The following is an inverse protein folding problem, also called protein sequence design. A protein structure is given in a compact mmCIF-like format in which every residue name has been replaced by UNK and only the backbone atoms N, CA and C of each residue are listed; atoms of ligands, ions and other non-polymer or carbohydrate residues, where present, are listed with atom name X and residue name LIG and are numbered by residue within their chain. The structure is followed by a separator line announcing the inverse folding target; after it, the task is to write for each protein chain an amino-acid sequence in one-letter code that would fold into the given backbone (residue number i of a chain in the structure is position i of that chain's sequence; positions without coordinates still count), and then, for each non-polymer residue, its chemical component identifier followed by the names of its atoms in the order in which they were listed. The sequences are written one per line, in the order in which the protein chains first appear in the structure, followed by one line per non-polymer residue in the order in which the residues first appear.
data_IF_068851315511
#
_entry.id   IF_068851315511
#
_cell.length_a   1.000
_cell.length_b   1.000
_cell.length_c   1.000
_cell.angle_alpha   90.00
_cell.angle_beta   90.00
_cell.angle_gamma   90.00
#
_symmetry.space_group_name_H-M   'P 1'
#
loop_
_entity.id
_entity.type
_entity.pdbx_description
1 polymer ?
#
# COMPACT_ATOMS: atom_id res chain seq x y z
N UNK A 1 -8.14 -4.71 4.12
CA UNK A 1 -6.51 -3.76 4.53
C UNK A 1 -6.39 -2.64 3.84
N UNK A 2 -6.44 -3.23 2.08
CA UNK A 2 -6.23 -2.12 1.03
C UNK A 2 -6.72 -1.07 1.40
N UNK A 3 -8.25 -0.73 1.67
CA UNK A 3 -9.09 0.15 1.73
C UNK A 3 -8.83 1.13 2.94
N UNK A 4 -7.87 0.45 3.91
CA UNK A 4 -7.76 1.43 5.22
C UNK A 4 -6.35 1.54 5.16
N UNK A 5 -5.30 0.87 3.97
CA UNK A 5 -4.34 1.51 3.95
C UNK A 5 -4.40 2.71 2.98
N UNK A 6 -5.15 2.80 1.86
CA UNK A 6 -5.44 3.33 0.65
C UNK A 6 -5.93 5.08 1.72
N UNK A 7 -7.18 4.99 3.02
CA UNK A 7 -7.12 6.29 2.82
C UNK A 7 -6.31 6.27 4.03
N UNK A 8 -5.31 6.00 4.54
CA UNK A 8 -4.51 6.35 5.47
C UNK A 8 -3.48 7.04 4.41
N UNK A 9 -3.11 6.89 3.27
CA UNK A 9 -2.13 7.08 2.09
C UNK A 9 -2.98 8.44 2.07
N UNK A 10 -4.60 8.70 1.48
CA UNK A 10 -5.26 9.94 0.98
C UNK A 10 -5.53 10.41 1.91
N UNK A 11 -5.01 10.85 3.56
CA UNK A 11 -5.43 11.49 4.12
C UNK A 11 -3.75 12.39 4.59
N UNK A 12 -2.90 12.25 4.31
CA UNK A 12 -1.42 11.86 4.12
C UNK A 12 -1.09 13.18 3.21
N UNK A 13 0.22 14.49 3.63
CA UNK A 13 0.84 14.67 2.40
C UNK A 13 1.93 13.88 1.86
N UNK A 14 2.26 13.92 0.62
CA UNK A 14 3.31 12.80 -0.35
C UNK A 14 4.69 12.44 0.35
N UNK A 15 5.13 13.64 1.35
CA UNK A 15 6.42 13.01 2.24
C UNK A 15 5.47 11.90 3.25
N UNK A 16 5.00 12.32 3.75
CA UNK A 16 4.10 11.59 5.02
C UNK A 16 3.47 10.49 4.62
N UNK A 17 2.93 10.44 3.51
CA UNK A 17 2.55 9.19 2.78
C UNK A 17 4.09 7.68 2.61
N UNK A 18 4.45 9.04 1.68
CA UNK A 18 5.82 7.97 1.51
C UNK A 18 6.38 7.48 2.74
N UNK A 19 6.74 7.74 3.54
CA UNK A 19 7.08 7.63 4.89
C UNK A 19 6.24 6.28 5.47
N UNK A 20 5.00 6.76 5.04
CA UNK A 20 4.38 4.95 5.81
C UNK A 20 4.14 4.08 4.94
N UNK A 21 3.85 4.56 3.51
CA UNK A 21 4.20 3.57 2.93
C UNK A 21 5.08 2.66 3.12
N UNK A 22 6.38 3.33 3.20
CA UNK A 22 7.79 2.08 3.34
C UNK A 22 7.67 1.56 4.61
N UNK A 23 7.72 2.26 5.78
CA UNK A 23 7.57 1.70 7.10
C UNK A 23 6.40 0.12 7.17
N UNK A 24 5.23 0.53 6.86
CA UNK A 24 4.29 -0.40 6.04
C UNK A 24 5.09 -1.61 5.65
N UNK A 25 5.72 -1.34 4.00
CA UNK A 25 5.94 -2.24 3.02
C UNK A 25 7.09 -3.24 4.15
N UNK A 26 8.07 -2.36 4.94
CA UNK A 26 9.00 -2.82 5.65
C UNK A 26 8.35 -4.35 6.65
N UNK A 27 7.69 -3.57 7.04
CA UNK A 27 6.66 -4.38 8.18
C UNK A 27 6.19 -5.71 7.78
N UNK A 28 5.46 -5.44 6.36
CA UNK A 28 4.66 -6.37 5.60
C UNK A 28 6.23 -7.64 4.98
N UNK A 29 7.45 -6.53 5.04
CA UNK A 29 8.86 -7.86 4.20
C UNK A 29 9.00 -8.68 5.40
N UNK A 30 8.86 -8.03 6.62
CA UNK A 30 9.74 -8.89 8.11
C UNK A 30 8.64 -9.96 8.18
N UNK A 31 7.11 -9.85 7.94
CA UNK A 31 6.50 -10.74 8.10
C UNK A 31 6.45 -11.78 7.24
N UNK A 32 6.38 -11.22 6.14
CA UNK A 32 6.49 -12.26 4.80
C UNK A 32 7.90 -13.49 5.24
N UNK A 33 9.01 -13.39 5.78
CA UNK A 33 10.35 -13.79 5.76
C UNK A 33 10.05 -14.26 6.83
N UNK A 34 9.37 -14.04 8.39
CA UNK A 34 9.23 -15.04 8.92
C UNK A 34 8.33 -16.08 8.86
N UNK A 35 7.41 -15.97 7.55
CA UNK A 35 6.78 -16.60 7.20
C UNK A 35 7.26 -18.11 6.50
N UNK A 36 9.02 -17.57 6.10
CA UNK A 36 9.33 -18.69 5.23
C UNK A 36 9.46 -18.41 3.64
N UNK A 37 8.51 -17.13 3.47
CA UNK A 37 8.47 -16.46 2.00
C UNK A 37 10.00 -15.95 1.08
N UNK A 38 10.30 -16.59 0.12
CA UNK A 38 11.30 -16.11 -0.49
C UNK A 38 11.42 -14.50 -0.52
N UNK A 39 12.59 -13.94 -0.40
CA UNK A 39 12.81 -12.07 -0.20
C UNK A 39 11.99 -11.56 -2.12
N UNK A 40 12.22 -12.33 -2.80
CA UNK A 40 11.73 -11.96 -4.23
C UNK A 40 10.33 -12.20 -4.00
N UNK A 41 9.64 -13.64 -3.68
CA UNK A 41 8.30 -13.47 -3.80
C UNK A 41 7.21 -12.11 -2.56
N UNK A 42 7.78 -11.66 -1.66
CA UNK A 42 7.27 -11.32 -0.93
C UNK A 42 7.97 -9.95 -1.04
N UNK A 43 8.76 -9.03 -2.44
CA UNK A 43 8.53 -7.86 -2.48
C UNK A 43 7.87 -7.72 -3.29
N UNK A 44 7.34 -8.58 -4.54
CA UNK A 44 6.22 -9.04 -5.67
C UNK A 44 4.63 -9.07 -4.73
N UNK A 45 4.73 -9.28 -3.97
CA UNK A 45 3.32 -9.60 -2.97
C UNK A 45 3.18 -7.87 -2.53
N UNK A 46 4.13 -7.30 -1.90
CA UNK A 46 4.15 -6.22 -1.61
C UNK A 46 3.80 -5.05 -2.44
N UNK A 47 4.71 -5.21 -3.89
CA UNK A 47 4.29 -4.10 -5.11
C UNK A 47 3.04 -4.96 -5.37
N UNK A 48 2.44 -6.07 -5.42
CA UNK A 48 1.32 -6.00 -5.68
C UNK A 48 0.28 -5.48 -5.17
N UNK A 49 0.48 -5.70 -3.65
CA UNK A 49 -0.92 -4.49 -2.67
C UNK A 49 -0.58 -3.20 -3.10
N UNK A 50 0.47 -2.49 -3.42
CA UNK A 50 0.75 -1.13 -3.47
C UNK A 50 0.01 -1.14 -4.93
N UNK A 51 0.04 -1.35 -5.89
CA UNK A 51 -0.72 -1.24 -6.93
C UNK A 51 -2.41 -1.32 -6.69
N UNK A 52 -2.77 -2.15 -5.83
CA UNK A 52 -4.30 -2.64 -5.68
C UNK A 52 -4.75 -1.20 -4.83
N UNK A 53 -3.55 -1.15 -3.68
CA UNK A 53 -3.94 0.15 -2.78
C UNK A 53 -3.95 1.55 -4.16
N UNK A 54 -3.33 1.78 -5.02
CA UNK A 54 -3.21 3.05 -5.71
C UNK A 54 -4.12 3.13 -6.49
N UNK A 55 -4.76 1.53 -7.62
CA UNK A 55 -5.78 1.73 -8.21
C UNK A 55 -7.23 1.96 -6.54
N UNK A 56 -7.33 1.72 -5.89
CA UNK A 56 -8.50 2.10 -5.32
C UNK A 56 -8.34 3.49 -4.69
N UNK A 57 -7.37 4.30 -4.33
CA UNK A 57 -7.44 5.61 -4.50
C UNK A 57 -8.11 6.57 -5.39
N UNK A 58 -7.42 5.78 -6.88
CA UNK A 58 -7.55 6.63 -7.89
C UNK A 58 -9.34 6.31 -8.35
N UNK A 59 -9.79 4.99 -8.36
CA UNK A 59 -11.39 4.65 -8.29
C UNK A 59 -11.96 5.66 -7.67
N UNK A 60 -12.19 5.75 -6.14
CA UNK A 60 -12.53 6.80 -5.48
C UNK A 60 -12.15 8.54 -5.86
N UNK A 61 -11.20 8.28 -6.23
CA UNK A 61 -10.98 9.54 -6.55
C UNK A 61 -11.93 9.89 -7.37
N UNK A 62 -11.67 9.35 -8.69
CA UNK A 62 -12.45 9.28 -9.90
C UNK A 62 -14.30 9.60 -9.41
N UNK A 63 -14.40 8.73 -8.96
CA UNK A 63 -15.63 8.69 -8.47
C UNK A 63 -16.05 10.10 -7.73
N UNK A 64 -15.60 10.69 -6.95
CA UNK A 64 -15.87 12.28 -6.26
C UNK A 64 -16.11 13.13 -7.09
N UNK A 65 -14.93 13.07 -8.40
CA UNK A 65 -14.47 13.94 -9.66
C UNK A 65 -16.27 13.75 -10.46
N UNK A 66 -16.92 12.59 -10.27
CA UNK A 66 -17.56 12.24 -11.65
C UNK A 66 -19.33 12.67 -10.92
N UNK A 67 -19.35 13.18 -9.34
CA UNK A 67 -20.51 13.39 -8.42
C UNK A 67 -20.41 15.44 -8.75
#
# INVERSE_FOLDING_TARGET
MVEGIARVLESKNAEDANAFWRNTAKAILVQLSESGIAPGVAEQEVGTLLHAVLGDIATRSAAKLAQ
#
